data_IF_195657522596
#
_entry.id   IF_195657522596
#
_cell.length_a   1.000
_cell.length_b   1.000
_cell.length_c   1.000
_cell.angle_alpha   90.00
_cell.angle_beta   90.00
_cell.angle_gamma   90.00
#
_symmetry.space_group_name_H-M   'P 1'
#
loop_
_entity.id
_entity.type
_entity.pdbx_description
1 polymer ?
#
# COMPACT_ATOMS: atom_id res chain seq x y z
N UNK A 1 8.08 10.92 1.42
CA UNK A 1 8.11 9.85 1.70
C UNK A 1 7.57 8.42 0.22
N UNK A 2 8.14 7.93 0.11
CA UNK A 2 7.57 6.96 -1.07
C UNK A 2 6.91 6.18 -1.01
N UNK A 3 5.82 4.89 -1.96
CA UNK A 3 5.72 4.11 -1.67
C UNK A 3 6.60 2.86 -1.70
N UNK A 4 6.54 2.08 -1.19
CA UNK A 4 7.75 0.94 -1.14
C UNK A 4 7.00 -0.12 -2.64
N UNK A 5 7.65 -1.32 -2.78
CA UNK A 5 7.43 -2.07 -3.99
C UNK A 5 5.67 -3.20 -4.07
N UNK A 6 5.04 -3.11 -4.87
CA UNK A 6 4.12 -4.19 -4.54
C UNK A 6 4.42 -5.13 -4.03
N UNK A 7 3.64 -5.51 -2.72
CA UNK A 7 4.03 -6.96 -2.20
C UNK A 7 3.34 -8.23 -2.27
N UNK A 8 3.34 -7.62 -3.82
CA UNK A 8 2.03 -8.83 -4.45
C UNK A 8 3.07 -9.69 -5.91
N UNK A 9 3.64 -8.52 -6.52
CA UNK A 9 4.33 -8.66 -7.83
C UNK A 9 5.92 -8.08 -7.74
N UNK A 10 6.40 -7.43 -6.82
CA UNK A 10 7.45 -6.45 -6.72
C UNK A 10 7.56 -5.66 -7.76
N UNK A 11 6.53 -4.82 -8.57
CA UNK A 11 6.56 -3.82 -9.18
C UNK A 11 6.58 -2.96 -8.34
N UNK A 12 7.49 -1.73 -8.73
CA UNK A 12 7.62 -0.55 -8.58
C UNK A 12 6.88 0.48 -9.21
N UNK A 13 5.83 -0.07 -9.85
CA UNK A 13 5.00 1.26 -10.65
C UNK A 13 3.83 1.37 -9.37
N UNK A 14 4.12 1.83 -8.29
CA UNK A 14 3.06 2.28 -7.46
C UNK A 14 2.88 3.69 -7.43
N UNK A 15 1.16 4.55 -7.51
CA UNK A 15 0.84 5.52 -7.44
C UNK A 15 -0.58 5.82 -6.78
N UNK A 16 -0.98 6.90 -6.08
CA UNK A 16 -1.55 7.09 -5.47
C UNK A 16 -3.29 7.29 -6.54
N UNK A 17 -4.48 6.82 -6.04
CA UNK A 17 -5.24 6.78 -7.14
C UNK A 17 -6.21 7.69 -6.31
N UNK A 18 -7.31 8.47 -6.34
CA UNK A 18 -8.54 9.61 -5.91
C UNK A 18 -9.57 8.20 -5.93
N UNK A 19 -10.42 7.78 -4.94
CA UNK A 19 -11.25 7.21 -5.04
C UNK A 19 -13.06 7.63 -5.31
N UNK A 20 -14.09 7.22 -5.71
CA UNK A 20 -15.30 8.07 -6.31
C UNK A 20 -15.70 8.80 -4.65
N UNK A 21 -15.30 8.22 -3.52
CA UNK A 21 -16.01 8.58 -1.71
C UNK A 21 -14.74 9.52 -2.01
N UNK A 22 -13.70 10.59 -2.64
CA UNK A 22 -12.61 11.29 -2.20
C UNK A 22 -11.73 11.49 -1.29
N UNK A 23 -11.85 9.56 -1.24
CA UNK A 23 -10.94 8.90 -0.35
C UNK A 23 -9.41 8.79 -1.02
N UNK A 24 -8.21 8.77 -0.66
CA UNK A 24 -7.11 7.96 -1.52
C UNK A 24 -6.26 6.69 -1.41
N UNK A 25 -6.36 5.81 -2.57
CA UNK A 25 -5.44 4.74 -1.96
C UNK A 25 -4.09 4.65 -2.67
N UNK A 26 -3.04 3.75 -2.35
CA UNK A 26 -2.16 3.48 -3.14
C UNK A 26 -2.01 2.05 -3.96
N UNK A 27 -2.17 2.18 -5.60
CA UNK A 27 -2.48 1.18 -6.34
C UNK A 27 -0.57 0.72 -7.25
N UNK A 28 -0.60 -0.20 -7.32
CA UNK A 28 -0.02 -0.72 -8.22
C UNK A 28 -0.42 -1.11 -10.18
N UNK A 29 0.32 -0.09 -10.59
CA UNK A 29 0.00 -0.19 -12.36
C UNK A 29 0.15 -1.58 -12.70
N UNK A 30 1.17 -2.47 -12.23
CA UNK A 30 1.48 -4.08 -12.93
C UNK A 30 0.10 -4.85 -13.11
N UNK A 31 0.03 -5.28 -11.77
CA UNK A 31 -0.97 -5.97 -11.21
C UNK A 31 -2.57 -6.10 -10.63
N UNK A 32 -2.63 -4.34 -10.47
CA UNK A 32 -3.46 -4.00 -9.96
C UNK A 32 -4.58 -4.20 -8.17
N UNK A 33 -3.35 -4.49 -7.86
CA UNK A 33 -3.37 -4.57 -6.36
C UNK A 33 -3.44 -2.98 -5.20
N UNK A 34 -4.83 -2.78 -4.61
CA UNK A 34 -4.71 -1.74 -3.65
C UNK A 34 -4.58 -1.83 -2.22
N UNK A 35 -4.41 -0.39 -1.68
CA UNK A 35 -4.20 -0.42 -0.53
C UNK A 35 -5.26 0.11 0.09
N UNK A 36 -5.31 0.01 1.55
CA UNK A 36 -6.54 0.96 2.14
C UNK A 36 -7.02 2.21 1.37
N UNK A 37 -7.77 2.78 1.94
CA UNK A 37 -8.65 3.91 1.68
C UNK A 37 -8.03 4.69 2.54
N UNK A 38 -7.37 5.65 2.21
CA UNK A 38 -7.50 7.13 3.33
C UNK A 38 -7.59 8.47 3.01
N UNK A 39 -7.77 9.18 4.01
CA UNK A 39 -7.82 10.63 3.87
C UNK A 39 -7.26 11.35 2.84
N UNK A 40 -6.02 11.18 2.71
CA UNK A 40 -4.79 12.11 2.35
C UNK A 40 -3.92 10.70 1.28
N UNK A 41 -2.82 10.98 0.53
CA UNK A 41 -1.63 11.05 0.36
C UNK A 41 -0.93 10.04 1.05
N UNK A 42 -0.63 11.01 2.28
CA UNK A 42 0.52 10.14 3.18
C UNK A 42 0.01 9.82 4.13
N UNK A 43 -1.58 9.21 4.66
CA UNK A 43 -1.86 8.47 4.81
C UNK A 43 -1.38 7.19 3.99
N UNK A 44 -2.39 7.16 2.67
CA UNK A 44 -2.22 5.63 1.93
C UNK A 44 -0.93 5.51 1.75
N UNK A 45 0.19 5.95 1.49
CA UNK A 45 1.80 6.03 1.62
C UNK A 45 2.03 4.98 2.61
N UNK A 46 1.88 5.81 3.79
CA UNK A 46 2.18 4.82 5.53
C UNK A 46 1.46 3.79 5.42
N UNK A 47 -0.04 3.77 5.01
CA UNK A 47 -0.47 2.39 5.05
C UNK A 47 0.23 1.23 3.93
N UNK A 48 -0.07 1.77 3.08
CA UNK A 48 0.91 0.82 1.61
C UNK A 48 2.17 0.25 2.65
N UNK A 49 3.13 1.00 3.07
CA UNK A 49 4.20 0.57 3.68
C UNK A 49 4.32 0.09 5.06
N UNK A 50 3.04 0.02 5.38
CA UNK A 50 2.86 -1.06 6.88
C UNK A 50 2.79 -2.33 6.46
N UNK A 51 3.84 -3.12 6.22
CA UNK A 51 4.03 -4.69 6.35
C UNK A 51 3.76 -4.80 7.76
N UNK A 52 2.86 -6.15 7.93
CA UNK A 52 2.88 -6.78 9.14
C UNK A 52 4.68 -7.48 8.96
N UNK A 53 5.43 -6.95 10.33
CA UNK A 53 6.74 -7.51 10.68
C UNK A 53 6.23 -8.98 10.71
N UNK A 54 7.01 -9.73 9.98
CA UNK A 54 6.53 -11.28 10.12
C UNK A 54 6.97 -11.32 11.38
N UNK A 55 5.45 -12.08 12.29
CA UNK A 55 5.43 -12.71 13.11
C UNK A 55 6.61 -13.70 14.30
N UNK A 56 7.32 -12.90 14.73
CA UNK A 56 8.30 -14.02 15.58
C UNK A 56 7.18 -15.09 16.15
N UNK A 57 7.45 -16.22 15.13
CA UNK A 57 7.04 -17.39 15.39
C UNK A 57 7.71 -18.22 16.55
N UNK A 58 7.37 -17.53 18.03
CA UNK A 58 7.25 -18.32 18.92
C UNK A 58 6.31 -19.04 19.98
N UNK A 59 6.43 -20.24 18.91
CA UNK A 59 5.20 -21.24 19.23
C UNK A 59 6.17 -21.98 19.67
N UNK A 60 6.59 -22.08 21.31
CA UNK A 60 7.04 -23.24 22.18
C UNK A 60 6.00 -23.91 23.13
#
# INVERSE_FOLDING_TARGET
>A
MTADPCPFCDGNEVSPHVTDEAGVVMRCENCGASGPVCIDELNAVRSWNRRPATPDQDWD
#
